data_IF_095208906185
#
_entry.id   IF_095208906185
#
_cell.length_a   1.000
_cell.length_b   1.000
_cell.length_c   1.000
_cell.angle_alpha   90.00
_cell.angle_beta   90.00
_cell.angle_gamma   90.00
#
_symmetry.space_group_name_H-M   'P 1'
#
loop_
_entity.id
_entity.type
_entity.pdbx_description
1 polymer ?
#
# COMPACT_ATOMS: atom_id res chain seq x y z
N UNK A 1 -4.72 41.99 10.89
CA UNK A 1 -3.78 41.02 10.14
C UNK A 1 -5.09 40.71 9.23
N UNK A 2 -4.51 41.22 7.36
CA UNK A 2 -5.08 40.78 6.35
C UNK A 2 -5.26 39.18 6.41
N UNK A 3 -6.35 38.33 6.06
CA UNK A 3 -6.37 37.37 5.37
C UNK A 3 -5.50 37.15 4.87
N UNK A 4 -4.89 35.77 5.21
CA UNK A 4 -4.20 35.20 5.24
C UNK A 4 -4.48 34.11 4.59
N UNK A 5 -4.74 34.32 3.40
CA UNK A 5 -5.67 33.28 2.21
C UNK A 5 -5.05 32.42 1.76
N UNK A 6 -3.93 31.85 1.97
CA UNK A 6 -2.61 31.03 2.09
C UNK A 6 -2.91 30.14 2.73
N UNK A 7 -3.06 30.26 4.04
CA UNK A 7 -3.55 29.00 4.89
C UNK A 7 -4.67 28.28 4.78
N UNK A 8 -5.72 28.95 4.10
CA UNK A 8 -7.05 28.48 4.02
C UNK A 8 -6.97 27.61 2.18
N UNK A 9 -6.20 27.31 1.90
CA UNK A 9 -6.07 26.61 0.46
C UNK A 9 -5.70 25.18 0.72
N UNK A 10 -6.68 24.37 0.33
CA UNK A 10 -6.80 22.73 0.35
C UNK A 10 -5.65 22.57 -0.34
N UNK A 11 -4.60 20.81 -0.18
CA UNK A 11 -3.31 20.54 -1.13
C UNK A 11 -4.04 20.39 -2.23
N UNK A 12 -5.45 19.99 -2.66
CA UNK A 12 -5.52 20.02 -4.20
C UNK A 12 -5.99 21.24 -4.90
N UNK A 13 -6.11 22.61 -4.28
CA UNK A 13 -6.79 23.94 -4.51
C UNK A 13 -5.07 24.70 -4.80
N UNK A 14 -3.60 24.26 -3.87
CA UNK A 14 -2.84 24.53 -4.14
C UNK A 14 -2.11 23.60 -5.44
N UNK A 15 -2.42 22.69 -5.73
CA UNK A 15 -2.04 21.87 -7.03
C UNK A 15 -2.47 22.61 -8.09
N UNK A 16 -4.00 22.78 -8.26
CA UNK A 16 -4.81 23.17 -9.06
C UNK A 16 -3.80 24.60 -9.27
N UNK A 17 -3.46 25.65 -8.74
CA UNK A 17 -2.62 26.81 -8.89
C UNK A 17 -1.38 26.21 -9.27
N UNK A 18 -0.53 25.63 -8.65
CA UNK A 18 0.81 25.17 -9.29
C UNK A 18 0.67 24.65 -10.67
N UNK A 19 -0.27 23.54 -11.20
CA UNK A 19 -0.97 23.44 -12.59
C UNK A 19 -1.08 25.07 -13.44
N UNK A 20 -1.59 25.90 -13.34
CA UNK A 20 -2.13 26.78 -13.82
C UNK A 20 -0.74 27.97 -14.25
N UNK A 21 -0.04 27.87 -12.86
CA UNK A 21 1.33 28.38 -13.13
C UNK A 21 2.36 28.37 -14.13
N UNK A 22 2.47 26.46 -13.94
CA UNK A 22 3.23 25.89 -14.57
C UNK A 22 2.87 25.71 -16.14
N UNK A 23 1.53 26.12 -16.60
CA UNK A 23 1.01 26.46 -17.90
C UNK A 23 1.78 27.80 -18.69
N UNK A 24 1.82 28.67 -17.56
CA UNK A 24 1.82 30.04 -18.05
C UNK A 24 3.31 30.59 -18.32
N UNK A 25 4.25 30.21 -17.03
CA UNK A 25 5.82 30.49 -16.89
C UNK A 25 6.53 29.09 -16.95
N UNK A 26 7.66 28.72 -18.01
CA UNK A 26 8.36 27.48 -18.22
C UNK A 26 9.46 28.22 -17.24
N UNK A 27 9.83 29.02 -16.76
CA UNK A 27 11.04 29.04 -15.91
C UNK A 27 10.35 28.83 -14.15
N UNK A 28 9.37 29.22 -13.97
CA UNK A 28 8.79 28.87 -12.61
C UNK A 28 8.05 26.99 -12.84
N UNK A 29 7.41 26.68 -13.93
CA UNK A 29 7.20 25.47 -14.08
C UNK A 29 8.90 24.79 -13.71
N UNK A 30 9.93 24.65 -14.22
CA UNK A 30 11.13 23.85 -14.29
C UNK A 30 11.23 23.94 -12.64
N UNK A 31 11.31 25.28 -11.79
CA UNK A 31 11.42 25.10 -10.27
C UNK A 31 10.68 24.58 -10.00
N UNK A 32 9.20 24.09 -10.06
CA UNK A 32 8.33 23.64 -9.75
C UNK A 32 8.77 21.79 -9.68
N UNK A 33 9.24 21.60 -10.56
CA UNK A 33 9.56 19.89 -10.89
C UNK A 33 11.23 19.86 -9.97
N UNK A 34 12.45 20.70 -10.10
CA UNK A 34 13.49 20.60 -9.16
C UNK A 34 12.94 20.26 -7.73
N UNK A 35 12.05 21.23 -7.45
CA UNK A 35 10.99 21.11 -5.81
C UNK A 35 11.23 19.52 -5.29
N UNK A 36 9.71 19.82 -6.61
CA UNK A 36 9.57 17.79 -6.38
C UNK A 36 10.09 17.00 -6.81
N UNK A 37 11.10 16.69 -7.13
CA UNK A 37 12.48 15.45 -7.36
C UNK A 37 13.22 15.80 -6.45
N UNK A 38 13.83 17.08 -5.26
CA UNK A 38 14.50 17.02 -4.24
C UNK A 38 13.22 16.57 -3.53
N UNK A 39 12.12 16.61 -3.11
CA UNK A 39 11.10 16.27 -2.40
C UNK A 39 11.04 14.95 -2.21
N UNK A 40 11.16 14.41 -3.59
CA UNK A 40 10.65 12.69 -4.03
C UNK A 40 12.32 11.99 -3.45
N UNK A 41 13.32 12.59 -3.94
CA UNK A 41 14.55 12.17 -3.28
C UNK A 41 14.98 11.78 -1.75
N UNK A 42 14.00 12.83 -1.30
CA UNK A 42 13.86 11.93 0.30
C UNK A 42 12.97 11.10 0.89
N UNK A 43 12.29 10.43 -0.38
CA UNK A 43 12.11 9.03 0.03
C UNK A 43 12.59 8.27 0.31
N UNK A 44 12.28 8.00 1.96
CA UNK A 44 13.30 6.78 2.78
C UNK A 44 12.69 5.52 2.14
N UNK A 45 13.87 5.00 1.65
CA UNK A 45 13.68 3.62 0.97
C UNK A 45 13.69 2.75 2.22
N UNK A 46 14.22 2.94 3.09
CA UNK A 46 14.19 1.80 4.07
C UNK A 46 12.49 1.70 4.40
N UNK A 47 11.93 3.20 4.82
CA UNK A 47 10.72 3.27 5.66
C UNK A 47 9.35 2.29 4.53
N UNK A 48 10.15 2.65 3.19
CA UNK A 48 9.15 1.93 1.79
C UNK A 48 8.85 0.75 2.17
N UNK A 49 10.77 -0.08 2.37
CA UNK A 49 10.89 -1.23 2.78
C UNK A 49 10.20 -2.07 3.89
N UNK A 50 10.04 -1.57 4.51
CA UNK A 50 9.53 -2.01 5.92
C UNK A 50 8.36 -1.61 5.92
N UNK A 51 7.31 -0.44 5.51
CA UNK A 51 6.10 -1.06 5.28
C UNK A 51 5.59 -2.10 4.14
N UNK A 52 6.27 -2.30 3.45
CA UNK A 52 6.08 -3.46 2.71
C UNK A 52 6.24 -4.39 2.96
N UNK A 53 7.21 -4.93 3.70
CA UNK A 53 7.75 -6.14 4.92
C UNK A 53 6.44 -5.87 5.72
N UNK A 54 6.36 -5.32 6.29
CA UNK A 54 5.10 -5.75 7.28
C UNK A 54 3.44 -5.95 6.87
N UNK A 55 3.47 -5.32 5.63
CA UNK A 55 1.96 -5.55 5.07
C UNK A 55 2.08 -6.48 4.36
N UNK A 56 3.28 -7.36 4.00
CA UNK A 56 3.59 -8.78 3.34
C UNK A 56 3.94 -10.27 4.64
N UNK A 57 4.40 -9.59 5.19
CA UNK A 57 4.14 -10.06 6.79
C UNK A 57 2.84 -10.22 7.64
N UNK A 58 1.62 -9.19 7.29
CA UNK A 58 0.61 -9.14 8.42
C UNK A 58 -0.15 -10.11 7.22
N UNK A 59 -0.48 -10.31 6.03
CA UNK A 59 -1.25 -11.23 5.46
C UNK A 59 -0.60 -12.41 5.32
N UNK A 60 0.01 -12.95 5.79
CA UNK A 60 0.62 -14.51 6.33
C UNK A 60 1.30 -15.14 4.91
N UNK A 61 1.92 -14.69 4.47
CA UNK A 61 2.29 -15.20 2.92
C UNK A 61 3.54 -16.48 2.92
N UNK A 62 3.84 -16.63 4.39
CA UNK A 62 4.22 -18.45 4.56
C UNK A 62 3.49 -18.88 4.97
N UNK A 63 2.28 -18.53 5.38
CA UNK A 63 0.96 -19.68 5.63
C UNK A 63 0.37 -19.82 4.65
N UNK A 64 0.16 -19.24 3.43
CA UNK A 64 -0.47 -19.12 2.47
C UNK A 64 0.27 -20.08 1.60
N UNK A 65 1.79 -19.73 1.61
CA UNK A 65 2.73 -20.43 0.80
C UNK A 65 2.61 -21.90 0.72
N UNK A 66 2.90 -22.27 2.17
CA UNK A 66 2.77 -23.25 3.19
C UNK A 66 1.36 -24.61 2.64
N UNK A 67 0.33 -23.21 2.74
CA UNK A 67 -0.68 -23.99 2.02
C UNK A 67 -1.40 -24.41 0.35
N UNK A 68 -0.45 -23.59 0.07
CA UNK A 68 -0.58 -23.28 -1.47
C UNK A 68 0.11 -24.27 -2.33
N UNK A 69 0.22 -25.69 -2.19
CA UNK A 69 0.98 -26.82 -3.27
C UNK A 69 0.89 -28.36 -2.56
N UNK A 70 0.68 -28.98 -3.48
CA UNK A 70 0.00 -30.46 -3.16
C UNK A 70 2.15 -31.03 -2.86
N UNK A 71 2.86 -30.31 -2.73
CA UNK A 71 4.01 -31.50 -2.20
C UNK A 71 4.95 -30.39 -1.37
N UNK A 72 4.56 -29.21 -0.26
CA UNK A 72 4.20 -28.73 0.39
C UNK A 72 4.15 -29.50 1.59
N UNK A 73 4.46 -29.49 3.19
CA UNK A 73 4.14 -29.55 4.33
C UNK A 73 3.36 -28.58 4.83
N UNK A 74 1.83 -29.79 4.76
CA UNK A 74 0.75 -28.59 5.38
C UNK A 74 -0.15 -28.37 4.38
N UNK A 75 -0.05 -28.89 3.39
CA UNK A 75 -1.23 -28.32 2.09
C UNK A 75 -2.14 -30.13 2.48
N UNK A 76 -3.22 -29.72 2.77
CA UNK A 76 -4.46 -30.66 2.43
C UNK A 76 -5.22 -30.05 1.71
N UNK A 77 -5.40 -31.13 0.50
CA UNK A 77 -6.24 -31.10 -0.80
C UNK A 77 -8.08 -30.52 0.13
N UNK A 78 -8.38 -30.01 -1.18
CA UNK A 78 -10.19 -29.45 -0.68
C UNK A 78 -10.44 -30.24 -0.56
N UNK A 79 -10.91 -31.92 -0.99
CA UNK A 79 -11.14 -32.82 -0.59
C UNK A 79 -11.15 -33.50 0.71
N UNK A 80 -9.63 -33.38 0.96
CA UNK A 80 -8.99 -34.09 2.15
C UNK A 80 -9.78 -33.33 2.87
N UNK A 81 -9.48 -31.74 3.57
CA UNK A 81 -10.00 -30.96 4.25
C UNK A 81 -11.86 -31.46 4.08
N UNK A 82 -12.36 -31.01 3.27
CA UNK A 82 -13.67 -31.46 3.33
C UNK A 82 -14.44 -32.98 4.02
N UNK A 83 -13.46 -33.69 3.90
CA UNK A 83 -13.91 -34.91 4.54
C UNK A 83 -13.56 -34.40 6.24
N UNK A 84 -12.20 -34.07 6.80
CA UNK A 84 -12.26 -33.72 7.64
C UNK A 84 -13.11 -32.96 8.34
N UNK A 85 -13.17 -32.32 8.03
CA UNK A 85 -14.67 -31.11 8.46
C UNK A 85 -15.79 -31.14 8.42
N UNK A 86 -16.42 -32.69 7.99
CA UNK A 86 -17.18 -33.34 7.63
C UNK A 86 -17.46 -34.44 9.40
N UNK A 87 -16.02 -35.22 9.48
CA UNK A 87 -15.61 -35.97 10.60
C UNK A 87 -16.38 -35.25 11.88
N UNK A 88 -15.44 -34.19 12.20
CA UNK A 88 -15.04 -32.75 13.18
C UNK A 88 -16.80 -33.13 13.58
N UNK A 89 -17.38 -32.23 12.46
CA UNK A 89 -19.17 -32.72 13.07
C UNK A 89 -19.80 -33.62 13.05
N UNK A 90 -19.65 -34.97 13.04
CA UNK A 90 -19.68 -35.82 13.60
C UNK A 90 -19.65 -36.56 14.66
N UNK A 91 -18.38 -36.19 15.15
CA UNK A 91 -17.77 -36.48 16.48
C UNK A 91 -18.50 -35.77 17.06
N UNK A 92 -18.46 -34.59 17.17
CA UNK A 92 -19.12 -33.19 17.91
C UNK A 92 -20.56 -33.66 18.22
N UNK A 93 -21.10 -34.43 17.19
CA UNK A 93 -22.58 -34.59 17.92
C UNK A 93 -22.98 -36.01 18.04
N UNK A 94 -21.92 -36.94 18.64
CA UNK A 94 -21.91 -37.99 19.53
C UNK A 94 -21.42 -37.62 20.95
#
# INVERSE_FOLDING_TARGET
>A
MKNDIFNKITPEEALGILKCISKTDNKIKRKIIDLAEDLFRNVNIEEICENVYYALDGIGVHELWDRSGARSDGFTSPEDMAVEMFEEVMEKKM
#
